data_IF_061123463439
#
_entry.id   IF_061123463439
#
_cell.length_a   1.000
_cell.length_b   1.000
_cell.length_c   1.000
_cell.angle_alpha   90.00
_cell.angle_beta   90.00
_cell.angle_gamma   90.00
#
_symmetry.space_group_name_H-M   'P 1'
#
loop_
_entity.id
_entity.type
_entity.pdbx_description
1 polymer ?
#
# COMPACT_ATOMS: atom_id res chain seq x y z
N UNK A 1 -8.82 -7.05 -49.94
CA UNK A 1 -9.36 -7.15 -48.72
C UNK A 1 -8.39 -6.73 -47.50
N UNK A 2 -8.63 -5.67 -46.93
CA UNK A 2 -7.73 -5.72 -45.31
C UNK A 2 -8.82 -6.22 -44.30
N UNK A 3 -7.89 -6.78 -43.55
CA UNK A 3 -8.31 -7.33 -42.29
C UNK A 3 -8.42 -6.31 -41.52
N UNK A 4 -9.30 -5.69 -40.66
CA UNK A 4 -9.09 -4.79 -39.62
C UNK A 4 -9.18 -5.36 -39.00
N UNK A 5 -8.20 -5.26 -38.18
CA UNK A 5 -7.39 -6.32 -36.71
C UNK A 5 -8.56 -5.61 -35.46
N UNK A 6 -9.51 -5.84 -35.06
CA UNK A 6 -10.18 -5.55 -34.20
C UNK A 6 -9.29 -5.70 -32.72
N UNK A 7 -8.47 -5.26 -32.31
CA UNK A 7 -7.66 -4.25 -31.10
C UNK A 7 -9.08 -4.95 -30.11
N UNK A 8 -8.93 -6.12 -29.20
CA UNK A 8 -9.76 -6.24 -28.19
C UNK A 8 -9.11 -5.01 -26.79
N UNK A 9 -10.63 -5.04 -26.60
CA UNK A 9 -10.13 -3.55 -25.45
C UNK A 9 -10.06 -4.68 -24.18
N UNK A 10 -8.99 -4.20 -23.39
CA UNK A 10 -8.65 -4.96 -22.68
C UNK A 10 -9.71 -4.95 -21.69
N UNK A 11 -10.64 -5.61 -20.68
CA UNK A 11 -11.48 -5.39 -19.64
C UNK A 11 -11.04 -4.71 -18.38
N UNK A 12 -11.78 -3.55 -18.08
CA UNK A 12 -10.76 -2.56 -17.06
C UNK A 12 -11.11 -3.88 -15.94
N UNK A 13 -9.75 -3.94 -15.07
CA UNK A 13 -10.02 -4.72 -13.69
C UNK A 13 -10.92 -4.48 -12.89
N UNK A 14 -11.62 -5.51 -11.89
CA UNK A 14 -12.50 -4.81 -10.82
C UNK A 14 -12.29 -3.40 -10.00
N UNK A 15 -13.61 -3.12 -10.36
CA UNK A 15 -12.82 -1.46 -9.40
C UNK A 15 -12.23 -2.08 -8.10
N UNK A 16 -11.61 -0.59 -7.61
CA UNK A 16 -11.13 -1.14 -6.33
C UNK A 16 -11.34 -1.36 -4.94
N UNK A 17 -11.84 -2.67 -4.31
CA UNK A 17 -12.50 -2.68 -3.64
C UNK A 17 -12.51 -2.14 -1.92
N UNK A 18 -10.82 -1.91 -1.68
CA UNK A 18 -10.63 -1.13 -0.77
C UNK A 18 -11.51 0.09 -0.01
N UNK A 19 -11.95 -0.05 1.29
CA UNK A 19 -12.39 1.31 2.31
C UNK A 19 -11.31 2.10 1.59
N UNK A 20 -10.65 2.81 1.43
CA UNK A 20 -10.08 4.35 1.64
C UNK A 20 -9.05 4.51 0.36
N UNK A 21 -8.81 5.91 0.20
CA UNK A 21 -7.69 6.29 -1.04
C UNK A 21 -6.36 5.43 -1.16
N UNK A 22 -6.54 4.82 -1.91
CA UNK A 22 -4.63 4.33 -2.24
C UNK A 22 -3.81 5.32 -2.72
N UNK A 23 -2.81 4.66 -1.58
CA UNK A 23 -1.62 5.70 -1.59
C UNK A 23 -0.44 4.55 -2.47
N UNK A 24 0.33 5.20 -3.54
CA UNK A 24 0.96 4.04 -4.09
C UNK A 24 2.62 4.92 -3.64
N UNK A 25 3.33 3.94 -2.64
CA UNK A 25 4.70 4.79 -2.20
C UNK A 25 5.56 3.51 -2.32
N UNK A 26 6.59 4.23 -2.65
CA UNK A 26 8.20 3.45 -3.05
C UNK A 26 8.94 3.41 -1.98
N UNK A 27 9.02 2.19 -0.79
CA UNK A 27 9.98 2.24 -0.01
C UNK A 27 11.10 1.97 -0.24
N UNK A 28 12.46 2.19 0.31
CA UNK A 28 13.57 2.04 0.02
C UNK A 28 14.26 1.00 0.84
N UNK A 29 14.90 0.06 0.80
CA UNK A 29 15.31 -1.13 1.31
C UNK A 29 15.78 -1.28 2.80
N UNK A 30 16.30 0.26 3.07
CA UNK A 30 16.00 0.13 4.75
C UNK A 30 14.80 0.63 5.52
N UNK A 31 13.91 1.41 4.78
CA UNK A 31 12.38 1.61 5.17
C UNK A 31 11.68 0.63 5.27
N UNK A 32 11.93 -0.44 4.24
CA UNK A 32 11.15 -1.84 4.31
C UNK A 32 11.26 -2.82 5.18
N UNK A 33 12.60 -2.79 5.50
CA UNK A 33 13.41 -4.21 6.61
C UNK A 33 12.82 -3.11 7.99
N UNK A 34 12.93 -1.95 8.06
CA UNK A 34 12.18 -1.34 9.65
C UNK A 34 10.89 -1.81 9.69
N UNK A 35 10.14 -1.71 8.93
CA UNK A 35 8.37 -2.31 8.98
C UNK A 35 8.67 -3.30 8.97
N UNK A 36 9.00 -4.32 7.94
CA UNK A 36 8.93 -5.65 8.63
C UNK A 36 9.28 -6.16 9.68
N UNK A 37 10.42 -5.49 10.27
CA UNK A 37 11.06 -5.87 11.97
C UNK A 37 10.02 -5.58 12.71
N UNK A 38 9.92 -4.43 12.38
CA UNK A 38 8.41 -3.71 13.52
C UNK A 38 7.36 -4.44 13.27
N UNK A 39 6.57 -5.09 12.40
CA UNK A 39 5.65 -5.72 12.23
C UNK A 39 5.50 -7.17 12.78
N UNK A 40 6.63 -8.07 12.59
CA UNK A 40 7.47 -9.30 12.91
C UNK A 40 7.07 -9.32 14.80
N UNK A 41 7.41 -8.55 15.53
CA UNK A 41 7.42 -8.28 16.76
C UNK A 41 5.86 -8.29 17.36
N UNK A 42 4.99 -7.84 16.82
CA UNK A 42 3.54 -7.37 16.68
C UNK A 42 2.95 -8.90 16.74
N UNK A 43 2.13 -9.08 18.20
CA UNK A 43 1.20 -10.36 18.32
C UNK A 43 0.52 -10.55 17.10
N UNK A 44 -0.18 -9.81 16.71
CA UNK A 44 -1.12 -10.14 15.42
C UNK A 44 -0.70 -10.28 13.83
N UNK A 45 0.81 -10.02 13.91
CA UNK A 45 1.29 -9.92 12.56
C UNK A 45 0.30 -9.45 11.61
N UNK A 46 0.47 -7.70 11.66
CA UNK A 46 -0.65 -7.33 10.88
C UNK A 46 0.27 -7.07 9.35
N UNK A 47 -0.51 -6.82 8.43
CA UNK A 47 0.08 -7.19 7.27
C UNK A 47 0.74 -5.61 6.90
N UNK A 48 1.58 -5.61 5.87
CA UNK A 48 2.41 -4.38 5.28
C UNK A 48 1.46 -3.17 5.12
N UNK A 49 0.48 -3.00 4.65
CA UNK A 49 -0.19 -1.92 4.78
C UNK A 49 -1.06 -1.45 6.14
N UNK A 50 -1.20 -2.26 6.69
CA UNK A 50 -1.67 -2.21 8.35
C UNK A 50 -0.43 -1.86 9.23
N UNK A 51 0.48 -2.41 9.08
CA UNK A 51 1.62 -1.73 9.74
C UNK A 51 1.95 -0.71 9.94
N UNK A 52 2.49 -0.17 8.25
CA UNK A 52 2.33 1.30 8.03
C UNK A 52 1.20 2.36 8.79
N UNK A 53 -0.11 1.85 8.83
CA UNK A 53 -1.25 2.62 9.09
C UNK A 53 -1.08 2.58 10.52
N UNK A 54 -0.34 1.79 11.28
CA UNK A 54 -0.68 1.82 12.65
C UNK A 54 0.71 2.93 12.91
N UNK A 55 2.17 2.51 12.62
CA UNK A 55 2.90 3.92 12.58
C UNK A 55 2.63 4.91 12.75
N UNK A 56 1.86 5.17 11.11
CA UNK A 56 1.65 6.41 10.97
C UNK A 56 1.04 6.78 11.89
N UNK A 57 -0.19 6.44 12.19
CA UNK A 57 -1.15 6.86 13.20
C UNK A 57 -0.46 7.32 14.79
N UNK A 58 0.32 6.22 15.17
CA UNK A 58 1.68 6.47 16.23
C UNK A 58 2.07 7.71 15.94
N UNK A 59 2.74 8.03 14.93
CA UNK A 59 3.73 9.39 14.77
C UNK A 59 2.98 10.65 14.63
N UNK A 60 2.07 10.62 13.78
CA UNK A 60 0.56 11.42 14.43
C UNK A 60 0.49 12.26 15.39
N UNK A 61 0.08 11.39 16.54
CA UNK A 61 -0.30 11.61 17.73
C UNK A 61 0.35 11.92 18.73
N UNK A 62 1.71 11.75 18.29
CA UNK A 62 2.66 12.94 19.04
C UNK A 62 2.80 13.76 18.50
N UNK A 63 2.42 15.14 19.42
CA UNK A 63 2.15 16.31 18.94
C UNK A 63 3.93 17.00 18.18
N UNK A 64 3.88 17.24 17.16
CA UNK A 64 5.43 17.41 16.76
C UNK A 64 6.12 18.82 17.55
N UNK A 65 7.36 18.58 18.40
CA UNK A 65 8.12 19.22 18.72
C UNK A 65 8.24 20.96 18.15
N UNK A 66 7.36 21.67 17.87
CA UNK A 66 7.78 23.00 17.28
C UNK A 66 8.11 23.66 18.23
#
# INVERSE_FOLDING_TARGET
>A
MKRQTMVPKKKRGPPATGKGTQIQVRLQPDDLTAVDAWRDKQGDSPTRPEAIRTLLRQALKTKPKG
#
